data_IF_498643482109
#
_entry.id   IF_498643482109
#
_cell.length_a   1.000
_cell.length_b   1.000
_cell.length_c   1.000
_cell.angle_alpha   90.00
_cell.angle_beta   90.00
_cell.angle_gamma   90.00
#
_symmetry.space_group_name_H-M   'P 1'
#
loop_
_entity.id
_entity.type
_entity.pdbx_description
1 polymer ?
#
# COMPACT_ATOMS: atom_id res chain seq x y z
N UNK A 1 18.84 -16.48 -8.29
CA UNK A 1 17.66 -15.88 -6.80
C UNK A 1 16.52 -15.43 -7.07
N UNK A 2 16.88 -14.02 -7.91
CA UNK A 2 15.30 -13.61 -8.53
C UNK A 2 14.60 -14.68 -8.83
N UNK A 3 13.90 -16.09 -9.68
CA UNK A 3 13.71 -16.56 -10.30
C UNK A 3 12.71 -17.74 -9.15
N UNK A 4 13.53 -17.49 -8.21
CA UNK A 4 13.46 -18.74 -6.84
C UNK A 4 12.66 -17.87 -6.16
N UNK A 5 12.65 -16.60 -6.17
CA UNK A 5 11.86 -15.69 -5.41
C UNK A 5 10.12 -15.56 -6.00
N UNK A 6 10.32 -15.85 -7.55
CA UNK A 6 9.21 -15.31 -8.67
C UNK A 6 8.66 -16.85 -8.39
N UNK A 7 8.95 -18.06 -8.58
CA UNK A 7 8.46 -18.92 -7.77
C UNK A 7 7.61 -19.18 -7.07
N UNK A 8 8.55 -18.84 -5.65
CA UNK A 8 7.70 -18.67 -4.47
C UNK A 8 6.38 -18.21 -4.33
N UNK A 9 6.63 -16.66 -4.92
CA UNK A 9 5.15 -15.87 -4.77
C UNK A 9 4.12 -16.39 -5.84
N UNK A 10 4.44 -16.67 -7.05
CA UNK A 10 3.58 -17.26 -7.44
C UNK A 10 3.03 -18.60 -7.29
N UNK A 11 3.95 -19.86 -6.50
CA UNK A 11 3.05 -20.80 -5.29
C UNK A 11 2.50 -20.36 -4.76
N UNK A 12 2.76 -19.38 -3.38
CA UNK A 12 1.99 -18.54 -2.74
C UNK A 12 0.76 -17.92 -3.34
N UNK A 13 0.51 -17.36 -4.53
CA UNK A 13 -0.27 -16.77 -4.90
C UNK A 13 -1.65 -17.60 -5.04
N UNK A 14 -0.88 -19.13 -6.02
CA UNK A 14 -2.08 -20.40 -6.36
C UNK A 14 -2.59 -20.91 -4.73
N UNK A 15 -1.55 -21.24 -3.51
CA UNK A 15 -1.88 -21.51 -2.44
C UNK A 15 -3.11 -20.55 -1.52
N UNK A 16 -3.22 -19.33 -1.90
CA UNK A 16 -3.85 -18.19 -1.00
C UNK A 16 -4.94 -18.39 -2.55
N UNK A 17 -5.49 -18.46 -3.21
CA UNK A 17 -6.40 -19.14 -3.58
C UNK A 17 -7.09 -20.35 -3.46
N UNK A 18 -6.69 -21.36 -3.00
CA UNK A 18 -7.33 -22.18 -2.14
C UNK A 18 -7.66 -22.48 -0.36
N UNK A 19 -6.54 -22.08 0.48
CA UNK A 19 -6.19 -21.59 1.71
C UNK A 19 -6.66 -20.18 2.46
N UNK A 20 -6.48 -19.03 1.22
CA UNK A 20 -7.01 -17.94 2.04
C UNK A 20 -5.83 -17.19 2.10
N UNK A 21 -5.75 -16.25 1.95
CA UNK A 21 -4.68 -14.83 2.76
C UNK A 21 -4.20 -15.25 4.28
N UNK A 22 -5.04 -15.24 4.77
CA UNK A 22 -4.29 -15.26 6.14
C UNK A 22 -3.33 -16.41 6.61
N UNK A 23 -3.83 -17.05 5.74
CA UNK A 23 -2.78 -18.43 5.69
C UNK A 23 -1.48 -18.28 5.12
N UNK A 24 -1.12 -17.60 3.94
CA UNK A 24 -0.35 -17.80 3.14
C UNK A 24 0.49 -16.27 3.71
N UNK A 25 -0.05 -15.17 4.18
CA UNK A 25 0.42 -14.64 5.54
C UNK A 25 1.16 -14.73 6.33
N UNK A 26 0.50 -15.98 6.97
CA UNK A 26 1.65 -16.81 8.08
C UNK A 26 2.47 -17.56 7.72
N UNK A 27 2.18 -18.71 6.82
CA UNK A 27 3.08 -19.61 6.76
C UNK A 27 4.18 -19.57 5.47
N UNK A 28 4.26 -18.62 4.99
CA UNK A 28 5.06 -18.04 3.92
C UNK A 28 5.51 -16.80 3.88
N UNK A 29 4.68 -15.52 3.67
CA UNK A 29 5.06 -14.59 4.05
C UNK A 29 6.17 -13.92 5.06
N UNK A 30 5.34 -14.54 6.45
CA UNK A 30 5.90 -14.16 7.35
C UNK A 30 7.21 -15.08 8.02
N UNK A 31 7.14 -16.28 7.11
CA UNK A 31 8.27 -16.99 7.59
C UNK A 31 9.67 -16.21 7.65
N UNK A 32 10.50 -16.78 8.46
CA UNK A 32 11.89 -16.28 8.22
C UNK A 32 12.88 -16.81 6.96
N UNK A 33 12.34 -17.79 6.46
CA UNK A 33 13.03 -18.20 5.12
C UNK A 33 12.76 -17.44 4.04
N UNK A 34 11.70 -17.11 3.81
CA UNK A 34 11.22 -15.89 2.94
C UNK A 34 12.03 -14.49 3.26
N UNK A 35 12.05 -14.10 4.60
CA UNK A 35 12.61 -12.91 5.07
C UNK A 35 13.98 -13.11 4.74
N UNK A 36 14.70 -14.20 4.95
CA UNK A 36 15.81 -14.47 4.51
C UNK A 36 16.30 -14.61 2.86
N UNK A 37 15.35 -14.77 2.09
CA UNK A 37 15.78 -14.78 0.41
C UNK A 37 15.88 -13.41 0.12
N UNK A 38 15.20 -12.33 0.67
CA UNK A 38 14.72 -11.03 0.68
C UNK A 38 16.13 -10.16 1.12
N UNK A 39 16.52 -10.28 2.09
CA UNK A 39 17.98 -10.07 2.72
C UNK A 39 19.19 -10.94 1.95
N UNK A 40 18.90 -12.13 1.54
CA UNK A 40 19.92 -11.85 0.52
C UNK A 40 20.13 -11.37 -0.99
N UNK A 41 18.70 -10.96 -1.32
CA UNK A 41 18.60 -10.28 -2.55
C UNK A 41 19.36 -8.71 -2.16
N UNK A 42 18.82 -8.19 -0.82
CA UNK A 42 19.60 -6.95 -1.05
C UNK A 42 20.68 -7.16 -0.83
N UNK A 43 21.60 -8.22 0.14
CA UNK A 43 22.92 -7.79 -0.01
C UNK A 43 23.52 -8.05 -1.62
N UNK A 44 23.07 -8.94 -2.31
CA UNK A 44 23.54 -9.37 -3.78
C UNK A 44 23.17 -7.85 -4.46
N UNK A 45 22.47 -7.10 -4.25
CA UNK A 45 21.82 -6.12 -4.74
C UNK A 45 22.89 -5.00 -4.33
N UNK A 46 22.63 -4.60 -2.76
CA UNK A 46 24.20 -3.70 -2.61
C UNK A 46 25.80 -3.88 -3.10
N UNK A 47 25.91 -5.02 -2.83
CA UNK A 47 27.32 -5.92 -3.48
C UNK A 47 27.49 -5.50 -4.83
N UNK A 48 26.61 -5.52 -5.88
CA UNK A 48 26.25 -4.87 -7.19
C UNK A 48 26.71 -3.76 -7.32
N UNK A 49 26.00 -3.09 -6.27
CA UNK A 49 25.84 -1.57 -6.40
C UNK A 49 27.55 -0.95 -6.34
N UNK A 50 28.15 -1.33 -5.41
CA UNK A 50 29.28 -1.20 -4.63
C UNK A 50 30.52 -1.81 -6.18
N UNK A 51 30.43 -2.83 -6.02
CA UNK A 51 31.30 -3.42 -7.34
C UNK A 51 31.57 -2.72 -8.76
N UNK A 52 29.86 -2.50 -9.40
CA UNK A 52 29.86 -1.76 -10.48
C UNK A 52 30.03 -0.51 -10.90
N UNK A 53 30.80 0.24 -10.48
CA UNK A 53 30.87 1.88 -10.73
C UNK A 53 29.77 2.43 -10.67
N UNK A 54 28.29 2.41 -10.53
CA UNK A 54 27.11 2.66 -10.93
C UNK A 54 27.38 4.03 -10.17
N UNK A 55 27.81 4.13 -9.51
CA UNK A 55 27.91 5.48 -8.73
C UNK A 55 28.29 6.72 -9.75
N UNK A 56 28.41 6.56 -10.72
CA UNK A 56 28.97 7.16 -11.94
C UNK A 56 28.12 7.91 -13.12
N UNK A 57 26.95 7.12 -12.73
CA UNK A 57 25.59 7.34 -13.16
C UNK A 57 24.54 7.55 -12.44
N UNK A 58 24.74 8.74 -11.45
CA UNK A 58 23.59 9.17 -10.95
C UNK A 58 22.36 8.74 -10.70
N UNK A 59 21.60 9.09 -11.76
CA UNK A 59 19.88 8.27 -12.23
C UNK A 59 19.71 6.82 -12.01
N UNK A 60 20.99 5.66 -12.20
CA UNK A 60 20.84 4.20 -12.45
C UNK A 60 21.08 3.96 -11.07
N UNK A 61 22.35 4.72 -10.19
CA UNK A 61 22.77 4.61 -8.98
C UNK A 61 21.33 4.64 -7.65
N UNK A 62 20.44 5.66 -8.05
CA UNK A 62 19.71 6.58 -7.39
C UNK A 62 18.23 5.40 -7.71
N UNK A 63 18.11 4.77 -8.43
CA UNK A 63 17.04 4.04 -8.66
C UNK A 63 17.41 2.61 -8.07
N UNK A 64 18.35 2.17 -7.48
CA UNK A 64 19.22 0.52 -7.04
C UNK A 64 18.91 1.17 -6.33
N UNK A 65 19.49 2.49 -5.08
CA UNK A 65 19.26 2.42 -3.98
C UNK A 65 18.00 2.63 -3.56
N UNK A 66 17.22 2.99 -4.18
CA UNK A 66 15.76 3.36 -3.48
C UNK A 66 15.01 1.56 -3.91
N UNK A 67 15.10 0.98 -4.42
CA UNK A 67 14.87 -0.39 -3.90
C UNK A 67 15.73 -0.68 -2.95
N UNK A 68 16.55 -0.50 -2.35
CA UNK A 68 17.53 -0.82 -1.15
C UNK A 68 16.52 -0.24 0.05
N UNK A 69 16.43 0.97 -0.55
CA UNK A 69 15.49 1.70 0.90
C UNK A 69 14.14 1.31 0.98
N UNK A 70 13.23 0.68 -0.24
CA UNK A 70 12.00 0.35 -0.29
C UNK A 70 11.90 -0.95 0.97
N UNK A 71 13.32 -1.96 0.78
CA UNK A 71 13.21 -3.56 1.23
C UNK A 71 13.78 -2.59 2.48
N UNK A 72 14.47 -2.03 2.90
CA UNK A 72 14.73 -1.67 4.88
C UNK A 72 13.82 -1.20 5.11
N UNK A 73 12.72 -0.30 4.44
CA UNK A 73 11.48 -0.07 4.97
C UNK A 73 10.50 -1.29 5.24
N UNK A 74 10.63 -2.16 4.18
CA UNK A 74 10.20 -3.09 4.59
C UNK A 74 10.26 -4.07 6.04
N UNK A 75 11.50 -4.48 5.56
CA UNK A 75 12.30 -5.17 7.02
C UNK A 75 11.91 -4.32 7.78
N UNK A 76 11.79 -2.70 8.58
CA UNK A 76 11.60 -1.81 9.91
C UNK A 76 10.31 -2.66 9.63
N UNK A 77 9.29 -2.64 9.11
CA UNK A 77 7.99 -3.01 9.25
C UNK A 77 7.65 -4.58 9.83
N UNK A 78 8.61 -5.36 9.31
CA UNK A 78 8.37 -6.95 9.45
C UNK A 78 8.94 -6.60 11.19
N UNK A 79 9.90 -6.12 11.74
CA UNK A 79 10.52 -6.25 12.88
C UNK A 79 9.84 -5.34 13.56
N UNK A 80 8.94 -4.33 13.47
CA UNK A 80 8.11 -3.50 14.55
C UNK A 80 6.67 -2.96 14.27
N UNK A 81 6.51 -3.60 13.20
CA UNK A 81 4.97 -3.52 12.68
C UNK A 81 3.80 -4.10 13.83
N UNK A 82 3.00 -3.47 14.40
CA UNK A 82 2.36 -4.82 15.03
C UNK A 82 0.70 -4.98 14.62
N UNK A 83 0.22 -5.44 14.71
CA UNK A 83 -1.61 -5.94 13.65
C UNK A 83 -2.27 -6.70 14.69
N UNK A 84 -3.72 -6.34 14.49
CA UNK A 84 -4.81 -6.90 15.15
C UNK A 84 -6.29 -6.45 14.53
N UNK A 85 -7.14 -6.88 15.30
CA UNK A 85 -8.17 -6.16 14.97
C UNK A 85 -8.77 -5.65 16.27
N UNK A 86 -9.90 -4.70 15.61
CA UNK A 86 -10.55 -4.06 16.91
C UNK A 86 -11.79 -4.12 16.54
N UNK A 87 -12.95 -4.58 17.28
CA UNK A 87 -14.37 -4.60 17.63
C UNK A 87 -15.15 -3.73 18.33
N UNK A 88 -16.33 -2.69 17.91
CA UNK A 88 -16.88 -1.23 18.60
C UNK A 88 -17.97 -1.36 17.77
N UNK A 89 -18.46 -1.32 18.55
CA UNK A 89 -20.15 -1.02 18.44
C UNK A 89 -20.59 0.06 18.70
N UNK A 90 -21.72 0.53 18.27
CA UNK A 90 -22.36 2.07 18.24
C UNK A 90 -22.31 2.16 20.20
N UNK A 91 -21.86 3.56 20.21
CA UNK A 91 -21.33 3.78 21.88
C UNK A 91 -20.55 3.54 22.41
N UNK A 92 -19.80 2.59 22.12
CA UNK A 92 -18.90 2.10 22.87
C UNK A 92 -17.23 2.64 22.20
N UNK A 93 -16.72 2.29 23.63
CA UNK A 93 -14.95 3.18 23.53
C UNK A 93 -14.05 1.73 24.54
N UNK A 94 -12.93 1.85 22.87
CA UNK A 94 -11.70 1.00 23.37
C UNK A 94 -10.94 1.88 23.44
N UNK A 95 -9.67 1.10 24.31
CA UNK A 95 -8.49 1.63 24.44
C UNK A 95 -7.09 0.87 24.00
N UNK A 96 -7.43 -0.69 23.53
CA UNK A 96 -7.18 -1.55 23.14
C UNK A 96 -7.49 -2.30 21.80
N UNK A 97 -6.83 -3.09 21.35
CA UNK A 97 -6.56 -3.94 19.74
C UNK A 97 -5.95 -5.37 20.47
N UNK A 98 -7.07 -6.84 19.80
CA UNK A 98 -6.25 -7.81 19.65
C UNK A 98 -5.47 -8.19 18.50
N UNK A 99 -4.53 -8.41 19.01
CA UNK A 99 -3.30 -9.35 17.91
C UNK A 99 -3.44 -10.33 17.60
N UNK A 100 -2.82 -10.65 16.71
CA UNK A 100 -3.56 -12.18 15.50
C UNK A 100 -2.96 -13.51 17.08
N UNK A 101 -1.72 -12.92 17.60
CA UNK A 101 -1.15 -13.58 18.33
C UNK A 101 -2.57 -14.10 20.13
N UNK A 102 -4.11 -13.31 19.62
CA UNK A 102 -4.72 -13.12 20.97
C UNK A 102 -4.48 -12.36 21.70
N UNK A 103 -3.26 -12.02 22.05
CA UNK A 103 -2.58 -10.91 22.91
C UNK A 103 -3.76 -8.67 22.87
N UNK A 104 -3.72 -8.48 23.67
CA UNK A 104 -4.41 -7.61 23.89
C UNK A 104 -2.90 -6.31 24.08
N UNK A 105 -3.03 -5.40 22.94
CA UNK A 105 -2.42 -4.13 22.90
C UNK A 105 -3.03 -2.81 22.96
N UNK A 106 -2.39 -1.97 24.02
CA UNK A 106 -2.89 -0.88 24.05
C UNK A 106 -2.59 -0.14 22.77
N UNK A 107 -3.82 0.89 22.35
CA UNK A 107 -3.92 2.06 21.17
C UNK A 107 -2.97 3.29 21.89
N UNK A 108 -3.09 3.35 23.02
CA UNK A 108 -2.51 5.04 23.12
C UNK A 108 -3.69 5.93 23.22
N UNK A 109 -4.38 5.57 23.06
CA UNK A 109 -5.87 6.87 22.83
C UNK A 109 -7.63 5.95 22.68
N UNK A 110 -8.49 6.96 23.06
CA UNK A 110 -9.70 6.47 23.09
C UNK A 110 -9.94 6.45 21.84
N UNK A 111 -10.86 4.88 21.62
CA UNK A 111 -11.05 5.00 20.00
C UNK A 111 -12.82 4.72 20.06
N UNK A 112 -13.88 5.43 19.73
CA UNK A 112 -15.25 5.42 20.01
C UNK A 112 -16.12 4.91 18.39
N UNK A 113 -17.30 4.48 18.09
CA UNK A 113 -17.68 3.89 16.95
C UNK A 113 -18.47 4.91 17.28
N UNK A 114 -18.80 6.14 16.57
CA UNK A 114 -19.74 6.80 16.49
C UNK A 114 -21.38 6.07 15.49
N UNK A 115 -21.07 5.84 14.59
CA UNK A 115 -22.06 4.81 13.55
C UNK A 115 -21.68 4.44 12.73
N UNK A 116 -22.49 2.87 12.24
CA UNK A 116 -22.13 2.54 11.08
C UNK A 116 -23.10 2.48 10.14
N UNK A 117 -22.64 2.39 8.81
CA UNK A 117 -23.67 2.50 7.89
C UNK A 117 -22.94 1.62 6.66
N UNK A 118 -24.38 1.46 5.96
CA UNK A 118 -24.06 0.68 4.33
C UNK A 118 -24.79 1.57 3.65
N UNK A 119 -23.74 1.80 2.24
CA UNK A 119 -24.47 2.52 1.54
C UNK A 119 -24.66 1.75 0.83
N UNK A 120 -25.39 1.60 -0.62
CA UNK A 120 -26.26 0.91 -1.41
C UNK A 120 -25.97 2.17 -2.74
N UNK A 121 -25.92 0.87 -3.92
CA UNK A 121 -25.96 1.66 -5.24
C UNK A 121 -26.96 1.95 -5.37
N UNK A 122 -27.41 3.51 -5.94
CA UNK A 122 -28.74 4.29 -6.53
C UNK A 122 -29.87 3.53 -7.08
N UNK A 123 -31.19 3.34 -6.00
CA UNK A 123 -31.87 2.39 -6.87
C UNK A 123 -32.24 1.28 -6.59
N UNK A 124 -30.89 0.32 -5.34
CA UNK A 124 -30.71 -1.36 -5.39
C UNK A 124 -30.69 -1.04 -3.77
N UNK A 125 -30.60 -2.74 -3.52
CA UNK A 125 -29.89 -2.78 -2.29
C UNK A 125 -28.86 -3.81 -2.34
N UNK A 126 -28.35 -3.28 -3.09
CA UNK A 126 -26.76 -4.17 -3.58
C UNK A 126 -25.47 -2.89 -2.51
N UNK A 127 -25.13 -3.57 -1.82
CA UNK A 127 -24.40 -2.52 -1.00
C UNK A 127 -22.86 -2.35 -1.70
N UNK A 128 -22.47 -0.48 -2.02
CA UNK A 128 -21.38 -0.18 -2.26
C UNK A 128 -20.40 0.29 -1.68
N UNK A 129 -20.42 0.80 -0.61
CA UNK A 129 -19.30 0.54 0.64
C UNK A 129 -20.20 0.11 2.27
N UNK A 130 -18.93 0.08 3.13
CA UNK A 130 -19.24 0.13 4.26
C UNK A 130 -18.73 1.24 5.27
N UNK A 131 -19.36 1.89 5.43
CA UNK A 131 -18.78 3.33 6.55
C UNK A 131 -19.00 3.30 8.12
N UNK A 132 -17.68 3.30 8.36
CA UNK A 132 -17.69 3.35 10.42
C UNK A 132 -17.36 4.77 10.46
N UNK A 133 -18.09 5.42 10.69
CA UNK A 133 -17.85 6.88 11.65
C UNK A 133 -17.01 6.39 13.05
N UNK A 134 -15.89 7.08 12.82
CA UNK A 134 -15.14 6.35 14.52
C UNK A 134 -14.44 8.06 14.84
N UNK A 135 -14.31 8.40 16.35
CA UNK A 135 -13.55 9.35 16.33
C UNK A 135 -12.61 8.54 17.72
N UNK A 136 -11.46 9.10 17.35
CA UNK A 136 -10.17 8.81 18.00
C UNK A 136 -9.63 10.13 18.73
N UNK A 137 -9.51 10.10 20.18
CA UNK A 137 -9.39 11.68 21.02
C UNK A 137 -10.34 12.34 20.28
N UNK A 138 -11.34 12.28 20.27
CA UNK A 138 -12.17 13.18 20.16
C UNK A 138 -12.23 14.26 18.22
N UNK A 139 -11.02 12.95 17.65
CA UNK A 139 -10.97 13.15 16.12
C UNK A 139 -11.74 12.45 15.12
N UNK A 140 -12.88 13.06 14.70
CA UNK A 140 -13.36 12.41 13.69
C UNK A 140 -13.01 11.39 12.28
N UNK A 141 -12.74 10.59 12.21
CA UNK A 141 -12.47 9.35 11.11
C UNK A 141 -13.61 8.72 10.58
N UNK A 142 -13.43 8.95 9.55
CA UNK A 142 -14.61 8.14 8.85
C UNK A 142 -13.58 6.70 7.52
N UNK A 143 -13.89 5.60 7.82
CA UNK A 143 -13.15 4.70 7.68
C UNK A 143 -14.28 3.82 6.67
N UNK A 144 -13.75 3.23 5.32
CA UNK A 144 -14.69 2.18 4.72
C UNK A 144 -13.66 1.47 4.27
N UNK A 145 -14.38 1.02 2.78
CA UNK A 145 -13.79 -0.37 2.23
C UNK A 145 -12.64 0.30 1.48
N UNK A 146 -12.45 1.67 0.71
CA UNK A 146 -11.62 2.35 0.10
C UNK A 146 -11.12 3.60 0.96
N UNK A 147 -11.83 4.04 2.38
CA UNK A 147 -10.76 4.95 3.09
C UNK A 147 -10.36 4.58 4.53
N UNK A 148 -9.05 4.87 4.70
CA UNK A 148 -8.07 3.88 5.79
C UNK A 148 -8.21 5.44 6.81
N UNK A 149 -8.35 4.79 7.85
CA UNK A 149 -8.14 5.72 8.97
C UNK A 149 -7.20 5.71 9.43
N UNK A 150 -6.17 7.12 9.54
CA UNK A 150 -5.31 7.28 10.45
C UNK A 150 -5.01 8.23 11.36
N UNK A 151 -4.63 7.50 12.46
CA UNK A 151 -4.05 8.37 13.77
C UNK A 151 -3.26 7.63 14.42
N UNK A 152 -2.35 8.39 15.23
CA UNK A 152 -1.00 8.23 16.04
C UNK A 152 -0.14 7.03 15.52
N UNK A 153 -0.08 6.98 14.39
CA UNK A 153 0.90 6.27 13.22
C UNK A 153 0.19 4.84 13.65
N UNK A 154 -1.15 5.08 14.08
CA UNK A 154 -2.09 3.63 13.77
C UNK A 154 -2.80 3.77 12.58
N UNK A 155 -3.33 2.44 11.77
CA UNK A 155 -3.69 2.69 10.53
C UNK A 155 -5.04 1.67 10.47
N UNK A 156 -6.39 2.38 10.45
CA UNK A 156 -7.82 1.28 10.76
C UNK A 156 -8.17 1.39 9.03
N UNK A 157 -8.63 0.10 8.93
CA UNK A 157 -9.15 -0.33 7.73
C UNK A 157 -10.27 -1.28 8.52
N UNK A 158 -11.71 -0.96 7.55
CA UNK A 158 -12.57 -1.98 7.72
C UNK A 158 -12.50 -3.30 7.29
N UNK A 159 -12.57 -4.22 8.33
CA UNK A 159 -12.33 -5.52 7.81
C UNK A 159 -13.63 -6.47 7.92
N UNK A 160 -14.59 -6.05 8.73
CA UNK A 160 -16.43 -6.80 8.56
C UNK A 160 -17.27 -5.84 9.53
N UNK A 161 -18.47 -6.39 9.95
CA UNK A 161 -19.13 -6.02 10.38
C UNK A 161 -20.26 -6.85 11.08
N UNK A 162 -20.96 -6.37 12.23
CA UNK A 162 -21.79 -6.92 12.39
C UNK A 162 -23.34 -7.37 12.04
N UNK A 163 -24.01 -8.20 12.36
CA UNK A 163 -25.38 -8.70 11.15
C UNK A 163 -26.59 -8.00 12.05
N UNK A 164 -26.30 -7.48 13.13
CA UNK A 164 -26.97 -6.44 13.58
C UNK A 164 -27.07 -4.69 13.31
N UNK A 165 -26.11 -4.62 12.10
CA UNK A 165 -25.52 -3.64 11.62
C UNK A 165 -24.79 -2.14 12.75
N UNK A 166 -24.73 -2.74 13.68
CA UNK A 166 -24.42 -1.54 14.98
C UNK A 166 -23.01 -1.62 15.42
N UNK A 167 -22.28 -3.07 14.98
CA UNK A 167 -20.97 -2.88 15.25
C UNK A 167 -20.05 -2.94 13.86
N UNK A 168 -18.33 -2.73 14.01
CA UNK A 168 -17.91 -2.83 12.27
C UNK A 168 -16.53 -3.72 13.55
N UNK A 169 -16.16 -4.39 12.50
CA UNK A 169 -14.30 -4.91 13.16
C UNK A 169 -13.46 -4.02 12.24
N UNK A 170 -12.83 -3.30 13.35
CA UNK A 170 -11.25 -2.69 12.05
C UNK A 170 -10.52 -3.55 12.08
N UNK A 171 -9.63 -3.53 11.08
CA UNK A 171 -7.99 -4.27 10.90
C UNK A 171 -7.56 -2.78 11.41
N UNK A 172 -6.16 -3.27 12.52
CA UNK A 172 -5.35 -2.51 12.92
C UNK A 172 -3.77 -2.53 12.55
N UNK A 173 -3.30 -1.79 12.07
CA UNK A 173 -1.57 -1.51 11.70
C UNK A 173 -1.27 -0.87 12.71
N UNK A 174 -0.08 -0.65 13.84
CA UNK A 174 0.45 0.11 13.99
C UNK A 174 2.09 0.17 13.07
N UNK A 175 2.47 0.96 12.46
CA UNK A 175 3.64 0.95 12.06
C UNK A 175 4.44 2.39 11.90
N UNK A 176 4.87 3.11 12.57
CA UNK A 176 5.41 4.31 12.24
C UNK A 176 6.65 4.71 11.66
N UNK A 177 7.53 3.45 12.08
CA UNK A 177 9.00 3.74 10.71
C UNK A 177 8.88 3.22 9.54
N UNK A 178 8.56 2.19 9.80
CA UNK A 178 8.55 0.98 8.41
C UNK A 178 7.95 1.91 7.36
N UNK A 179 6.72 1.95 7.51
CA UNK A 179 6.03 3.40 6.16
C UNK A 179 6.60 4.16 5.79
N UNK A 180 6.84 5.07 7.28
CA UNK A 180 7.47 6.18 6.56
C UNK A 180 9.15 6.20 5.35
N UNK A 181 9.94 5.10 6.03
CA UNK A 181 10.86 4.66 4.80
C UNK A 181 10.39 4.31 3.87
N UNK A 182 9.36 3.28 3.77
CA UNK A 182 8.81 2.67 2.30
C UNK A 182 8.48 4.01 1.55
N UNK A 183 8.34 4.84 2.11
CA UNK A 183 7.54 5.91 1.07
C UNK A 183 8.39 6.73 0.72
N UNK A 184 9.57 6.92 1.70
CA UNK A 184 10.62 7.86 1.18
C UNK A 184 11.70 7.31 -0.23
N UNK A 185 11.30 5.81 0.16
CA UNK A 185 11.85 4.69 -0.66
C UNK A 185 11.08 5.06 -2.50
N UNK A 186 9.77 4.87 -2.08
CA UNK A 186 9.12 5.19 -3.54
C UNK A 186 9.37 6.89 -3.79
N UNK A 187 9.62 7.56 -3.45
CA UNK A 187 9.61 9.40 -3.92
C UNK A 187 11.25 8.98 -4.02
N UNK A 188 12.24 8.61 -3.83
CA UNK A 188 13.40 8.50 -4.05
C UNK A 188 13.03 7.68 -5.86
N UNK A 189 12.52 6.57 -5.43
CA UNK A 189 12.31 6.00 -6.71
C UNK A 189 11.44 6.24 -8.15
N UNK A 190 10.75 7.27 -8.03
CA UNK A 190 9.92 7.97 -8.84
C UNK A 190 11.07 9.20 -9.07
N UNK A 191 11.63 10.34 -8.28
CA UNK A 191 12.65 11.12 -8.95
C UNK A 191 13.71 10.03 -9.55
N UNK A 192 14.16 9.21 -9.54
CA UNK A 192 15.28 8.64 -9.75
C UNK A 192 15.05 7.83 -11.58
N UNK A 193 13.38 7.45 -12.02
CA UNK A 193 12.65 7.27 -12.89
C UNK A 193 13.02 8.35 -14.22
N UNK A 194 12.15 9.74 -13.38
CA UNK A 194 12.18 10.91 -14.22
C UNK A 194 13.79 10.83 -14.44
N UNK A 195 14.72 11.31 -13.68
CA UNK A 195 16.13 10.93 -14.08
C UNK A 195 16.46 10.54 -15.26
N UNK A 196 16.26 8.68 -14.80
CA UNK A 196 16.84 8.16 -16.04
C UNK A 196 15.96 8.38 -17.55
N UNK A 197 14.81 8.34 -17.48
CA UNK A 197 13.70 9.04 -18.47
C UNK A 197 14.61 10.18 -18.98
N UNK A 198 14.72 11.22 -18.50
CA UNK A 198 16.04 12.26 -19.07
C UNK A 198 17.08 12.49 -19.16
N UNK A 199 17.64 11.37 -18.68
CA UNK A 199 18.98 11.48 -19.00
C UNK A 199 19.88 11.36 -20.42
N UNK A 200 20.62 11.86 -20.96
CA UNK A 200 21.08 11.71 -22.34
C UNK A 200 21.19 10.41 -22.76
N UNK A 201 21.84 9.21 -22.11
CA UNK A 201 22.15 7.78 -22.18
C UNK A 201 20.95 7.29 -21.95
N UNK A 202 19.88 7.78 -21.93
CA UNK A 202 18.32 6.54 -21.79
C UNK A 202 18.43 5.88 -23.03
N UNK A 203 18.04 4.82 -23.29
CA UNK A 203 17.36 4.24 -24.50
C UNK A 203 16.50 4.51 -25.50
N UNK A 204 15.53 5.27 -24.27
CA UNK A 204 13.82 5.19 -24.83
C UNK A 204 14.50 6.78 -25.46
N UNK A 205 15.36 8.29 -24.92
CA UNK A 205 15.17 9.24 -25.79
C UNK A 205 15.86 8.53 -27.15
N UNK A 206 16.97 7.50 -27.59
CA UNK A 206 17.41 6.89 -28.70
C UNK A 206 15.89 6.86 -29.45
N UNK A 207 15.22 5.63 -28.60
CA UNK A 207 14.39 5.31 -29.97
C UNK A 207 13.15 6.61 -29.99
N UNK A 208 13.38 7.45 -29.35
CA UNK A 208 11.76 8.57 -29.19
C UNK A 208 12.56 9.45 -30.59
N UNK A 209 13.87 9.50 -30.43
CA UNK A 209 14.30 10.65 -31.63
C UNK A 209 14.34 9.31 -32.84
N UNK A 210 14.82 8.36 -32.88
CA UNK A 210 14.31 7.64 -34.17
C UNK A 210 12.71 7.19 -34.50
N UNK A 211 12.18 7.17 -33.76
CA UNK A 211 10.55 7.02 -34.27
C UNK A 211 10.00 8.20 -33.88
N UNK A 212 9.88 9.12 -33.54
CA UNK A 212 9.64 10.27 -33.62
C UNK A 212 9.52 11.73 -34.28
N UNK A 213 10.90 11.61 -34.77
CA UNK A 213 11.32 12.93 -35.76
C UNK A 213 11.70 14.08 -35.03
N UNK A 214 12.15 14.12 -33.77
CA UNK A 214 12.42 15.17 -33.09
C UNK A 214 11.37 16.00 -32.73
N UNK A 215 9.92 15.95 -32.78
CA UNK A 215 9.22 16.85 -32.05
C UNK A 215 8.87 16.47 -30.52
N UNK A 216 9.02 17.85 -29.89
CA UNK A 216 9.15 18.17 -28.50
C UNK A 216 7.84 17.75 -27.66
N UNK A 217 6.98 18.37 -28.72
CA UNK A 217 5.37 18.61 -28.50
C UNK A 217 5.04 17.64 -27.69
N UNK A 218 4.99 15.95 -28.61
CA UNK A 218 4.66 14.66 -28.45
C UNK A 218 5.35 13.77 -26.95
N UNK A 219 6.51 14.64 -26.84
CA UNK A 219 6.95 14.17 -25.47
C UNK A 219 6.22 14.57 -24.04
N UNK A 220 5.77 15.98 -24.29
CA UNK A 220 4.94 16.74 -23.27
C UNK A 220 3.50 15.80 -23.07
N UNK A 221 3.03 15.64 -24.67
CA UNK A 221 1.89 15.21 -24.46
C UNK A 221 1.96 13.29 -23.92
N UNK A 222 2.87 12.75 -23.65
CA UNK A 222 3.30 11.43 -22.56
C UNK A 222 3.61 11.96 -21.63
N UNK A 223 4.50 13.00 -21.13
CA UNK A 223 4.53 13.23 -20.01
C UNK A 223 3.55 14.01 -18.95
N UNK A 224 2.34 14.52 -19.81
CA UNK A 224 1.19 15.00 -19.67
C UNK A 224 0.19 13.58 -19.28
N UNK A 225 0.43 12.81 -20.21
CA UNK A 225 -0.61 11.41 -19.41
C UNK A 225 -0.27 10.59 -18.76
N UNK A 226 1.22 10.95 -18.56
CA UNK A 226 1.72 10.16 -17.39
C UNK A 226 1.91 10.89 -15.88
N UNK A 227 1.26 12.25 -15.97
CA UNK A 227 1.31 12.93 -15.09
C UNK A 227 -0.40 13.43 -14.83
N UNK A 228 -1.35 12.63 -15.68
CA UNK A 228 -2.81 13.14 -15.54
C UNK A 228 -3.14 11.77 -14.13
N UNK A 229 -3.24 13.04 -13.17
CA UNK A 229 -3.63 12.54 -12.11
C UNK A 229 -4.62 11.42 -12.28
N UNK A 230 -5.01 10.16 -11.63
CA UNK A 230 -5.54 9.32 -11.26
C UNK A 230 -6.87 9.54 -10.79
N UNK A 231 -7.58 10.85 -10.77
CA UNK A 231 -8.47 11.39 -10.10
C UNK A 231 -9.49 11.44 -11.60
N UNK A 232 -9.70 10.69 -12.06
CA UNK A 232 -11.00 10.52 -13.01
C UNK A 232 -11.80 9.54 -12.04
N UNK A 233 -12.24 10.57 -10.96
CA UNK A 233 -13.67 10.18 -9.87
C UNK A 233 -14.66 10.37 -11.54
N UNK A 234 -15.49 8.91 -11.48
CA UNK A 234 -16.35 9.13 -11.99
C UNK A 234 -17.56 9.95 -11.84
N UNK A 235 -17.49 11.09 -12.07
CA UNK A 235 -19.31 11.04 -12.39
C UNK A 235 -20.30 10.95 -12.86
N UNK A 236 -21.24 10.30 -11.78
CA UNK A 236 -22.30 9.92 -12.47
C UNK A 236 -22.78 10.68 -13.12
N UNK A 237 -22.99 9.84 -14.77
CA UNK A 237 -24.18 10.60 -15.63
C UNK A 237 -25.31 10.24 -15.04
N UNK A 238 -26.23 12.08 -14.89
CA UNK A 238 -27.57 12.04 -15.08
C UNK A 238 -28.62 11.33 -15.93
N UNK A 239 -29.15 10.43 -15.07
CA UNK A 239 -30.29 9.49 -15.65
C UNK A 239 -31.40 10.63 -16.38
N UNK A 240 -31.44 10.69 -17.93
CA UNK A 240 -32.61 11.17 -18.77
C UNK A 240 -33.78 10.58 -18.21
N UNK A 241 -34.70 11.27 -17.19
CA UNK A 241 -35.65 10.79 -17.21
C UNK A 241 -36.72 11.35 -18.48
N UNK A 242 -36.50 10.32 -19.80
CA UNK A 242 -37.42 10.30 -20.76
C UNK A 242 -37.99 8.95 -20.99
N UNK A 243 -38.91 8.38 -20.40
CA UNK A 243 -40.30 7.68 -21.21
C UNK A 243 -41.37 7.16 -20.24
#
# INVERSE_FOLDING_TARGET
>A
MVIVLVGVMATATCVENVKGTPFVAEHVYGMWWFVMLWAMLSATGAAYILKSGMQKRLPVFLLHVSFLVILAGAFTTFLTSERGSVHLREGETVTAFMKADGTMADLGFELALKSFSVECYPGTDSPMDYVSQVEADSTPLDISMNNIGRYRGCRFTQAGYDNDMKGTRLGVLYDPWGIALTYTGYALLLISMVLVLCSKASQLRFWYRKSLGGNAMKLAVFLTFLCAPLSAGATPRPVDDDV
#
